data_IF_391278060113
#
_entry.id   IF_391278060113
#
_cell.length_a   1.000
_cell.length_b   1.000
_cell.length_c   1.000
_cell.angle_alpha   90.00
_cell.angle_beta   90.00
_cell.angle_gamma   90.00
#
_symmetry.space_group_name_H-M   'P 1'
#
loop_
_entity.id
_entity.type
_entity.pdbx_description
1 polymer ?
#
# COMPACT_ATOMS: atom_id res chain seq x y z
N UNK A 1 -3.81 10.18 -27.14
CA UNK A 1 -3.19 8.89 -26.77
C UNK A 1 -2.29 9.21 -25.66
N UNK A 2 -2.99 9.50 -24.92
CA UNK A 2 -2.41 9.30 -23.01
C UNK A 2 -1.82 7.92 -23.02
N UNK A 3 -0.17 8.13 -23.10
CA UNK A 3 0.64 7.31 -22.94
C UNK A 3 0.31 6.40 -21.15
N UNK A 4 -0.03 4.85 -21.53
CA UNK A 4 -0.50 4.54 -20.18
C UNK A 4 0.67 4.52 -19.10
N UNK A 5 0.88 5.00 -18.33
CA UNK A 5 1.61 5.37 -17.20
C UNK A 5 2.15 4.00 -16.69
N UNK A 6 2.79 3.33 -16.35
CA UNK A 6 3.53 2.19 -15.79
C UNK A 6 3.15 2.44 -14.18
N UNK A 7 2.75 1.89 -12.98
CA UNK A 7 2.47 1.66 -11.71
C UNK A 7 4.04 1.74 -10.80
N UNK A 8 4.68 1.14 -11.65
CA UNK A 8 6.47 1.31 -11.22
C UNK A 8 6.95 3.14 -11.29
N UNK A 9 7.20 3.96 -10.64
CA UNK A 9 7.49 4.99 -10.47
C UNK A 9 9.02 4.84 -9.97
N UNK A 10 9.39 4.65 -9.04
CA UNK A 10 10.73 4.83 -8.55
C UNK A 10 11.72 3.28 -8.64
N UNK A 11 12.30 2.83 -9.01
CA UNK A 11 13.41 2.14 -8.82
C UNK A 11 14.81 2.19 -8.90
N UNK A 12 15.21 1.97 -7.47
CA UNK A 12 16.95 1.57 -7.18
C UNK A 12 17.25 0.29 -7.68
N UNK A 13 17.71 0.17 -9.38
CA UNK A 13 18.38 -1.07 -9.85
C UNK A 13 19.51 -1.15 -9.50
N UNK A 14 20.32 -1.95 -8.82
CA UNK A 14 22.19 -2.06 -9.02
C UNK A 14 22.03 -3.14 -9.61
N UNK A 15 21.18 -4.50 -10.07
CA UNK A 15 21.43 -5.27 -10.85
C UNK A 15 21.40 -6.92 -9.76
N UNK A 16 21.12 -6.73 -8.79
CA UNK A 16 21.26 -7.84 -7.57
C UNK A 16 20.03 -8.37 -7.96
N UNK A 17 20.11 -9.71 -6.94
CA UNK A 17 19.17 -11.22 -7.44
C UNK A 17 18.19 -11.24 -6.39
N UNK A 18 18.03 -9.87 -5.41
CA UNK A 18 16.88 -9.68 -4.90
C UNK A 18 16.22 -8.45 -5.12
N UNK A 19 15.11 -8.50 -4.71
CA UNK A 19 13.96 -7.73 -5.06
C UNK A 19 13.26 -7.38 -3.52
N UNK A 20 12.71 -5.99 -3.45
CA UNK A 20 11.50 -5.44 -2.69
C UNK A 20 11.05 -5.03 -3.18
N UNK A 21 9.82 -5.12 -3.16
CA UNK A 21 8.75 -4.34 -4.47
C UNK A 21 7.34 -4.09 -3.10
N UNK A 22 7.65 -2.46 -3.45
CA UNK A 22 6.76 -2.09 -2.39
C UNK A 22 5.49 -1.21 -3.20
N UNK A 23 4.40 -1.61 -2.96
CA UNK A 23 2.91 -1.10 -3.38
C UNK A 23 2.81 -0.21 -2.12
N UNK A 24 2.88 1.34 -2.12
CA UNK A 24 2.27 2.35 -1.29
C UNK A 24 1.07 2.50 -1.36
N UNK A 25 0.61 3.48 -0.18
CA UNK A 25 -0.73 4.03 -0.07
C UNK A 25 -1.27 5.23 -0.70
N UNK A 26 -2.35 5.25 -1.33
CA UNK A 26 -2.86 6.60 -1.83
C UNK A 26 -2.20 7.26 -0.63
N UNK A 27 -2.01 8.71 -1.80
CA UNK A 27 -1.75 10.18 -1.91
C UNK A 27 -0.16 9.70 -1.28
N UNK A 28 0.18 8.74 -1.43
CA UNK A 28 1.81 8.96 -0.73
C UNK A 28 2.87 8.45 -2.12
N UNK A 29 4.12 9.38 -1.58
CA UNK A 29 5.58 9.78 -2.29
C UNK A 29 5.66 8.49 -2.47
N UNK A 30 7.49 8.16 -2.70
CA UNK A 30 8.21 6.98 -2.61
C UNK A 30 8.75 7.91 -0.95
N UNK A 31 9.05 9.21 -0.68
CA UNK A 31 9.62 10.03 0.21
C UNK A 31 9.15 9.32 1.43
N UNK A 32 8.02 8.54 1.69
CA UNK A 32 7.19 8.64 2.86
C UNK A 32 8.10 7.32 3.48
N UNK A 33 8.76 6.47 2.50
CA UNK A 33 9.34 5.11 3.06
C UNK A 33 11.48 5.96 3.49
N UNK A 34 11.81 7.13 3.04
CA UNK A 34 13.29 7.54 2.70
C UNK A 34 14.07 6.95 4.15
N UNK A 35 13.23 7.12 5.44
CA UNK A 35 14.19 6.24 6.29
C UNK A 35 14.51 4.96 6.56
N UNK A 36 13.98 4.11 5.80
CA UNK A 36 14.36 2.49 5.55
C UNK A 36 14.81 2.10 4.62
N UNK A 37 16.15 1.74 5.03
CA UNK A 37 17.08 1.31 4.05
C UNK A 37 17.19 0.40 3.96
N UNK A 38 17.44 -0.60 2.54
CA UNK A 38 17.29 -1.59 2.06
C UNK A 38 18.41 -2.51 2.07
N UNK A 39 18.52 -3.90 1.85
CA UNK A 39 19.53 -4.70 2.48
C UNK A 39 20.49 -4.34 0.85
N UNK A 40 22.21 -4.71 1.46
CA UNK A 40 22.85 -4.44 0.54
C UNK A 40 22.78 -5.26 -1.06
N UNK A 41 22.18 -6.55 -1.02
CA UNK A 41 22.27 -7.48 -2.41
C UNK A 41 20.33 -7.22 -2.44
N UNK A 42 20.07 -6.16 -2.37
CA UNK A 42 18.28 -5.82 -2.66
C UNK A 42 18.29 -4.57 -3.43
N UNK A 43 17.42 -4.89 -4.88
CA UNK A 43 17.04 -3.67 -5.37
C UNK A 43 15.72 -3.13 -4.71
N UNK A 44 14.97 -2.05 -4.71
CA UNK A 44 13.90 -1.53 -4.33
C UNK A 44 13.33 -0.60 -5.17
N UNK A 45 12.06 -1.45 -5.50
CA UNK A 45 11.01 -0.76 -6.71
C UNK A 45 10.22 -0.12 -5.38
N UNK A 46 9.48 1.01 -5.71
CA UNK A 46 8.01 1.24 -5.21
C UNK A 46 7.36 1.53 -5.88
N UNK A 47 6.22 0.99 -6.62
CA UNK A 47 4.70 1.03 -7.13
C UNK A 47 4.13 2.24 -6.29
N UNK A 48 3.15 3.40 -6.82
CA UNK A 48 2.33 4.31 -6.27
C UNK A 48 1.70 5.35 -7.70
N UNK A 49 0.95 5.95 -7.17
CA UNK A 49 0.20 6.85 -8.17
C UNK A 49 -0.25 5.91 -9.25
N UNK A 50 -1.74 5.24 -9.13
CA UNK A 50 -2.24 3.84 -9.53
C UNK A 50 -3.47 4.45 -10.50
N UNK A 51 -3.02 5.81 -11.05
CA UNK A 51 -3.85 6.11 -12.33
C UNK A 51 -3.61 5.21 -13.49
N UNK A 52 -2.62 4.04 -13.51
CA UNK A 52 -2.47 3.18 -14.16
C UNK A 52 -1.99 1.97 -13.98
N UNK A 53 -3.12 1.13 -13.87
CA UNK A 53 -3.08 -0.52 -13.30
C UNK A 53 -2.00 -1.38 -14.40
N UNK A 54 -0.98 -0.77 -14.99
CA UNK A 54 -0.56 -1.43 -15.95
C UNK A 54 1.53 -2.04 -15.86
N UNK A 55 1.50 -3.30 -15.04
CA UNK A 55 2.96 -3.90 -14.46
C UNK A 55 3.31 -4.57 -15.38
N UNK A 56 4.84 -4.60 -15.73
CA UNK A 56 5.76 -5.48 -16.36
C UNK A 56 6.25 -6.62 -15.47
N UNK A 57 5.27 -7.56 -15.38
CA UNK A 57 5.54 -8.96 -14.69
C UNK A 57 7.03 -8.97 -15.07
N UNK A 58 7.26 -9.53 -16.62
CA UNK A 58 8.49 -9.97 -17.00
C UNK A 58 10.02 -9.28 -16.53
N UNK A 59 9.21 -8.32 -15.89
CA UNK A 59 10.50 -7.58 -14.83
C UNK A 59 10.97 -8.09 -13.75
N UNK A 60 10.14 -8.74 -13.55
CA UNK A 60 10.48 -9.33 -12.46
C UNK A 60 11.01 -10.92 -12.52
N UNK A 61 11.60 -11.33 -13.77
CA UNK A 61 11.79 -12.80 -13.90
C UNK A 61 13.05 -12.77 -14.20
N UNK A 62 14.07 -11.78 -13.83
CA UNK A 62 15.39 -11.44 -13.27
C UNK A 62 15.66 -12.12 -12.22
N UNK A 63 14.63 -11.72 -10.91
CA UNK A 63 15.24 -11.82 -10.01
C UNK A 63 15.12 -13.76 -9.20
N UNK A 64 16.12 -13.85 -8.06
CA UNK A 64 15.98 -15.01 -7.66
C UNK A 64 15.09 -15.35 -6.42
N UNK A 65 14.49 -13.84 -5.70
CA UNK A 65 13.87 -13.61 -4.28
C UNK A 65 13.49 -12.48 -4.49
N UNK A 66 11.70 -12.35 -4.45
CA UNK A 66 10.93 -11.46 -4.60
C UNK A 66 10.09 -11.16 -3.41
N UNK A 67 10.56 -10.12 -2.94
CA UNK A 67 9.62 -9.94 -0.99
C UNK A 67 8.60 -9.17 -1.52
N UNK A 68 7.62 -8.93 -1.25
CA UNK A 68 6.72 -7.77 -1.37
C UNK A 68 5.81 -7.29 -0.24
N UNK A 69 5.80 -5.93 0.06
CA UNK A 69 5.38 -5.19 1.03
C UNK A 69 3.96 -4.57 0.44
N UNK A 70 2.66 -4.18 0.70
CA UNK A 70 1.83 -3.22 0.03
C UNK A 70 1.27 -2.54 1.22
N UNK A 71 0.45 -1.69 1.44
CA UNK A 71 0.37 -0.81 2.07
C UNK A 71 -0.97 -0.20 2.01
N UNK A 72 -2.22 -0.13 2.39
CA UNK A 72 -2.93 0.70 2.18
C UNK A 72 -4.05 0.31 1.13
N UNK A 73 -4.47 0.97 0.53
CA UNK A 73 -4.81 0.56 -1.27
C UNK A 73 -3.88 0.27 -2.06
N UNK A 74 -2.72 0.43 -1.67
CA UNK A 74 -1.79 -0.69 -2.21
C UNK A 74 -1.60 -2.26 -2.05
N UNK A 75 -2.28 -2.51 -1.25
CA UNK A 75 -2.98 -4.09 -0.59
C UNK A 75 -3.84 -4.36 -2.12
N UNK A 76 -4.69 -3.43 -2.08
CA UNK A 76 -5.76 -3.62 -3.33
C UNK A 76 -5.31 -3.60 -4.99
N UNK A 77 -4.02 -2.97 -5.30
CA UNK A 77 -3.33 -3.00 -6.07
C UNK A 77 -3.07 -3.56 -6.67
N UNK A 78 -2.07 -4.33 -5.38
CA UNK A 78 -1.06 -5.29 -5.35
C UNK A 78 -1.85 -6.94 -5.69
N UNK A 79 -3.00 -6.78 -5.22
CA UNK A 79 -4.08 -8.26 -5.32
C UNK A 79 -4.57 -7.92 -7.07
N UNK A 80 -4.81 -6.91 -7.22
CA UNK A 80 -5.28 -6.80 -8.63
C UNK A 80 -4.43 -7.27 -9.51
N UNK A 81 -3.14 -6.44 -9.55
CA UNK A 81 -1.94 -6.75 -10.66
C UNK A 81 -1.55 -8.33 -10.73
N UNK A 82 -1.34 -9.10 -9.68
CA UNK A 82 -0.98 -10.30 -9.64
C UNK A 82 -1.79 -11.35 -9.54
N UNK A 83 -3.06 -10.98 -9.51
CA UNK A 83 -4.40 -11.93 -9.45
C UNK A 83 -4.43 -12.70 -10.65
N UNK A 84 -3.68 -11.75 -11.84
CA UNK A 84 -3.96 -12.20 -13.13
C UNK A 84 -2.54 -12.77 -13.77
N UNK A 85 -1.13 -12.77 -13.00
CA UNK A 85 -0.13 -13.24 -13.61
C UNK A 85 0.64 -13.45 -12.24
N UNK A 86 1.19 -15.38 -12.62
CA UNK A 86 1.42 -15.96 -11.81
C UNK A 86 2.71 -15.71 -11.18
N UNK A 87 3.00 -14.19 -10.08
CA UNK A 87 4.41 -13.82 -9.47
C UNK A 87 4.56 -15.06 -8.11
N UNK A 88 5.85 -15.48 -8.02
CA UNK A 88 5.92 -16.10 -6.96
C UNK A 88 6.67 -15.32 -5.67
N UNK A 89 6.12 -14.91 -5.02
CA UNK A 89 6.96 -14.39 -3.68
C UNK A 89 7.58 -15.09 -2.82
N UNK A 90 8.33 -14.83 -2.80
CA UNK A 90 8.85 -15.37 -1.08
C UNK A 90 8.08 -14.80 0.04
N UNK A 91 8.15 -13.65 0.43
CA UNK A 91 7.22 -12.98 1.07
C UNK A 91 6.15 -11.95 0.61
N UNK A 92 5.17 -12.09 1.14
CA UNK A 92 3.85 -10.90 0.93
C UNK A 92 3.25 -10.68 1.69
N UNK A 93 3.82 -9.01 2.55
CA UNK A 93 3.11 -8.43 3.61
C UNK A 93 2.14 -7.28 3.14
N UNK A 94 0.76 -7.63 3.54
CA UNK A 94 -0.15 -6.63 3.78
C UNK A 94 -0.36 -5.72 5.00
N UNK A 95 -0.18 -4.52 5.14
CA UNK A 95 -0.12 -3.47 5.91
C UNK A 95 -1.30 -2.63 5.85
N UNK A 96 -1.56 -2.88 6.54
CA UNK A 96 -3.09 -1.63 7.27
C UNK A 96 -3.84 -1.81 6.11
N UNK A 97 -4.01 -2.67 5.05
CA UNK A 97 -4.91 -3.01 3.79
C UNK A 97 -5.52 -4.06 3.60
N UNK A 98 -6.31 -4.16 2.95
CA UNK A 98 -7.00 -5.84 2.37
C UNK A 98 -7.54 -5.35 0.98
N UNK A 99 -7.60 -6.86 0.48
CA UNK A 99 -7.83 -6.81 -1.20
C UNK A 99 -9.37 -6.32 -1.33
N UNK A 100 -9.95 -5.98 -0.71
CA UNK A 100 -11.56 -5.53 -0.45
C UNK A 100 -11.12 -4.09 0.68
N UNK A 101 -10.81 -2.90 0.06
CA UNK A 101 -10.77 -1.61 0.55
C UNK A 101 -11.59 -0.78 0.61
N UNK A 102 -12.81 -0.64 0.07
CA UNK A 102 -14.54 -0.59 0.25
C UNK A 102 -15.45 -1.08 0.57
N UNK A 103 -15.50 -1.64 1.60
CA UNK A 103 -16.50 -3.02 2.50
C UNK A 103 -16.38 -2.41 3.63
N UNK A 104 -18.15 -2.42 4.21
CA UNK A 104 -18.17 -2.22 5.76
C UNK A 104 -17.91 -3.05 6.65
N UNK A 105 -17.82 -4.67 6.13
CA UNK A 105 -16.63 -5.71 7.22
C UNK A 105 -15.49 -5.46 6.87
N UNK A 106 -14.75 -5.47 5.88
CA UNK A 106 -13.66 -5.48 5.12
C UNK A 106 -12.56 -4.47 5.33
N UNK A 107 -12.74 -3.80 5.04
CA UNK A 107 -12.38 -2.51 4.59
C UNK A 107 -12.86 -1.33 4.88
N UNK A 108 -12.21 -0.35 4.42
CA UNK A 108 -13.39 1.29 4.79
C UNK A 108 -14.27 1.09 4.06
N UNK A 109 -15.65 1.30 5.31
CA UNK A 109 -16.76 1.18 5.25
C UNK A 109 -17.18 2.59 4.03
N UNK A 110 -18.32 2.24 3.18
CA UNK A 110 -17.88 3.26 1.58
C UNK A 110 -18.61 4.37 2.01
N UNK A 111 -19.18 4.97 3.04
CA UNK A 111 -19.54 5.94 3.06
C UNK A 111 -18.56 6.63 3.94
N UNK A 112 -17.43 6.35 4.58
CA UNK A 112 -16.50 6.96 5.04
C UNK A 112 -15.48 7.21 3.61
N UNK A 113 -15.19 6.35 3.03
CA UNK A 113 -14.68 6.79 1.80
C UNK A 113 -15.31 7.61 0.96
N UNK A 114 -16.08 7.26 0.67
CA UNK A 114 -16.55 8.72 -0.51
C UNK A 114 -16.27 9.67 0.77
N UNK A 115 -16.32 10.07 1.92
CA UNK A 115 -16.64 11.19 2.54
C UNK A 115 -15.04 11.76 2.24
N UNK A 116 -13.88 10.68 2.32
CA UNK A 116 -13.04 11.30 1.87
C UNK A 116 -12.26 11.94 0.02
N UNK A 117 -13.39 10.75 -0.85
CA UNK A 117 -13.49 11.40 -1.95
C UNK A 117 -13.65 13.20 -1.97
N UNK A 118 -14.52 13.26 -1.75
CA UNK A 118 -15.57 14.50 -2.06
C UNK A 118 -14.59 15.12 -0.96
N UNK A 119 -14.39 15.02 -0.13
CA UNK A 119 -13.00 16.10 0.46
C UNK A 119 -11.78 16.07 0.14
N UNK A 120 -11.30 16.23 -1.00
CA UNK A 120 -9.89 15.87 -1.47
C UNK A 120 -9.76 17.36 -1.74
N UNK A 121 -9.08 17.94 -0.80
CA UNK A 121 -8.89 19.15 -0.48
C UNK A 121 -7.69 19.65 0.25
N UNK A 122 -7.14 20.78 0.16
CA UNK A 122 -6.01 20.69 0.93
C UNK A 122 -6.48 20.76 2.85
N UNK A 123 -7.38 21.20 3.13
CA UNK A 123 -8.01 21.08 4.37
C UNK A 123 -8.26 19.47 4.80
N UNK A 124 -9.01 19.11 3.48
CA UNK A 124 -9.78 17.48 3.96
C UNK A 124 -8.06 16.60 3.84
N UNK A 125 -6.95 16.84 3.28
CA UNK A 125 -6.05 15.89 3.27
C UNK A 125 -5.61 16.57 4.69
N UNK A 126 -4.73 17.96 5.14
CA UNK A 126 -4.73 17.89 6.66
C UNK A 126 -5.49 17.50 7.36
N UNK A 127 -6.94 17.03 7.62
CA UNK A 127 -7.84 15.60 7.94
C UNK A 127 -7.44 14.69 8.10
N UNK A 128 -7.08 13.86 7.00
CA UNK A 128 -6.62 12.81 6.55
C UNK A 128 -5.45 12.47 7.35
N UNK A 129 -4.13 13.27 6.75
CA UNK A 129 -2.84 12.89 7.45
C UNK A 129 -2.78 13.06 8.84
N UNK A 130 -3.79 13.70 9.79
CA UNK A 130 -3.72 13.82 11.17
C UNK A 130 -4.42 12.27 11.64
N UNK A 131 -5.56 11.67 10.83
CA UNK A 131 -5.42 10.04 11.11
C UNK A 131 -5.10 9.45 10.80
N UNK A 132 -4.47 9.23 9.68
CA UNK A 132 -3.43 8.30 9.31
C UNK A 132 -1.78 8.51 10.28
N UNK A 133 -1.70 9.37 10.81
CA UNK A 133 -0.56 9.59 11.67
C UNK A 133 -0.79 9.41 13.24
N UNK A 134 -1.87 9.09 13.42
CA UNK A 134 -2.37 9.45 14.54
C UNK A 134 -1.62 10.18 15.79
N UNK A 135 -0.49 10.76 15.54
CA UNK A 135 0.32 11.18 16.64
C UNK A 135 0.74 12.43 16.08
N UNK A 136 1.07 13.75 16.86
CA UNK A 136 1.42 15.43 16.39
C UNK A 136 2.73 15.03 16.18
N UNK A 137 3.82 14.18 16.87
CA UNK A 137 5.12 13.96 16.35
C UNK A 137 5.44 13.42 14.70
N UNK A 138 4.84 12.31 14.55
CA UNK A 138 4.85 11.35 13.76
C UNK A 138 4.15 12.81 12.54
N UNK A 139 2.89 13.57 12.45
CA UNK A 139 2.63 14.21 11.80
C UNK A 139 3.31 15.12 11.62
N UNK A 140 3.99 15.82 12.22
CA UNK A 140 4.89 17.11 11.97
C UNK A 140 6.07 15.86 11.05
N UNK A 141 6.63 15.44 11.51
CA UNK A 141 7.57 14.63 10.26
C UNK A 141 7.14 14.17 9.43
N UNK A 142 5.71 13.57 8.93
CA UNK A 142 5.41 13.25 8.04
C UNK A 142 4.75 14.46 6.78
N UNK A 143 4.79 15.32 7.43
CA UNK A 143 4.53 16.85 6.53
C UNK A 143 5.37 17.40 5.97
N UNK A 144 7.34 16.95 6.58
CA UNK A 144 8.40 17.62 5.93
C UNK A 144 8.45 16.58 4.95
N UNK A 145 8.07 15.70 4.18
CA UNK A 145 7.63 14.94 2.97
C UNK A 145 6.57 15.86 1.59
N UNK A 146 7.34 16.47 0.89
CA UNK A 146 6.75 17.44 -0.61
C UNK A 146 5.31 16.05 -0.71
N UNK A 147 4.25 17.01 -0.78
CA UNK A 147 3.22 16.03 -0.82
C UNK A 147 3.42 16.26 -2.46
N UNK A 148 2.04 15.04 -3.08
CA UNK A 148 2.05 15.02 -4.38
C UNK A 148 1.35 15.83 -4.77
N UNK A 149 0.85 16.55 -6.12
CA UNK A 149 -0.16 17.86 -6.44
C UNK A 149 -1.64 17.49 -6.17
N UNK A 150 -2.19 18.39 -5.28
CA UNK A 150 -3.26 17.30 -5.10
C UNK A 150 -4.61 17.00 -6.23
N UNK A 151 -4.44 17.89 -7.23
CA UNK A 151 -4.91 17.34 -8.34
C UNK A 151 -4.62 15.65 -8.60
N UNK A 152 -3.85 15.67 -8.95
CA UNK A 152 -3.19 14.15 -9.20
C UNK A 152 -3.59 13.19 -7.86
N UNK A 153 -3.60 13.27 -6.84
CA UNK A 153 -3.93 12.27 -5.21
C UNK A 153 -6.12 12.35 -5.43
N UNK A 154 -6.26 13.60 -5.99
CA UNK A 154 -8.00 12.98 -6.05
C UNK A 154 -8.20 12.52 -7.67
N UNK A 155 -7.58 12.78 -8.72
CA UNK A 155 -7.53 11.60 -10.05
C UNK A 155 -7.44 10.64 -9.95
N UNK A 156 -6.35 9.88 -8.91
CA UNK A 156 -6.24 8.93 -8.31
C UNK A 156 -7.17 7.91 -7.31
N UNK A 157 -7.86 9.05 -6.48
CA UNK A 157 -8.39 8.57 -5.49
C UNK A 157 -9.49 7.95 -6.48
N UNK A 158 -10.44 9.03 -7.17
CA UNK A 158 -11.56 8.62 -8.17
C UNK A 158 -11.38 7.38 -9.39
N UNK A 159 -10.28 7.71 -9.57
CA UNK A 159 -10.06 6.04 -10.51
C UNK A 159 -9.62 4.81 -10.02
N UNK A 160 -8.96 4.56 -8.74
CA UNK A 160 -9.24 3.95 -7.67
C UNK A 160 -10.51 3.39 -7.22
N UNK A 161 -11.01 4.49 -6.90
CA UNK A 161 -12.64 4.12 -6.47
C UNK A 161 -13.48 3.50 -7.61
N UNK A 162 -13.20 4.25 -8.86
CA UNK A 162 -14.24 3.54 -9.93
C UNK A 162 -13.68 2.15 -10.50
N UNK A 163 -12.21 2.14 -10.24
CA UNK A 163 -11.81 0.64 -10.33
C UNK A 163 -11.97 -0.64 -9.65
N UNK A 164 -12.11 0.04 -8.17
CA UNK A 164 -12.74 -1.02 -6.94
C UNK A 164 -14.29 -1.36 -7.06
N UNK A 165 -15.02 -0.75 -7.39
CA UNK A 165 -16.47 -1.11 -7.76
C UNK A 165 -16.65 -1.99 -9.09
N UNK A 166 -15.51 -1.73 -10.10
CA UNK A 166 -16.36 -2.58 -11.37
C UNK A 166 -14.69 -3.93 -11.03
N UNK A 167 -14.53 -4.13 -9.91
CA UNK A 167 -13.33 -5.40 -9.84
C UNK A 167 -14.23 -6.76 -9.84
N UNK A 168 -13.68 -7.77 -10.43
CA UNK A 168 -14.89 -9.24 -10.03
C UNK A 168 -14.51 -9.44 -8.74
N UNK A 169 -15.14 -10.35 -8.57
CA UNK A 169 -15.18 -11.64 -7.25
C UNK A 169 -13.48 -11.36 -6.28
N UNK A 170 -13.76 -11.73 -4.99
CA UNK A 170 -11.97 -11.45 -4.47
C UNK A 170 -11.60 -12.84 -4.76
N UNK A 171 -12.37 -13.81 -5.93
CA UNK A 171 -11.49 -15.43 -6.37
C UNK A 171 -10.66 -15.11 -7.45
N UNK A 172 -10.43 -13.91 -8.19
CA UNK A 172 -9.69 -13.33 -9.11
C UNK A 172 -8.29 -12.37 -8.39
N UNK A 173 -8.08 -12.29 -7.20
CA UNK A 173 -7.59 -11.49 -6.60
C UNK A 173 -6.50 -12.18 -5.95
N UNK A 174 -4.99 -11.66 -5.99
CA UNK A 174 -3.81 -11.87 -5.73
C UNK A 174 -4.02 -12.69 -3.70
N UNK A 175 -4.14 -13.77 -3.72
CA UNK A 175 -4.02 -15.08 -2.46
C UNK A 175 -3.10 -15.32 -1.99
N UNK A 176 -2.16 -15.01 -2.27
CA UNK A 176 -0.40 -15.14 -1.98
C UNK A 176 0.37 -14.74 -0.23
N UNK A 177 -0.80 -13.84 0.00
CA UNK A 177 -0.68 -12.86 2.02
C UNK A 177 0.10 -14.38 2.42
N UNK A 178 1.46 -13.72 2.60
CA UNK A 178 1.66 -14.72 3.82
C UNK A 178 2.19 -13.93 5.16
N UNK A 179 1.48 -13.03 5.06
CA UNK A 179 1.67 -12.19 6.90
C UNK A 179 0.45 -11.18 6.53
N UNK A 180 -0.21 -10.63 7.74
CA UNK A 180 -1.20 -9.59 7.33
C UNK A 180 -0.45 -8.24 8.65
N UNK A 181 0.24 -7.28 8.64
CA UNK A 181 0.66 -6.43 9.72
C UNK A 181 -0.86 -5.63 10.02
N UNK A 182 -1.41 -5.28 11.36
CA UNK A 182 -2.37 -4.74 11.35
C UNK A 182 -1.94 -3.56 12.50
N UNK A 183 -2.48 -2.50 12.32
CA UNK A 183 -1.81 -1.32 13.85
C UNK A 183 -2.99 -0.73 14.39
N UNK A 184 -3.00 -1.62 15.75
CA UNK A 184 -3.86 -1.22 16.62
C UNK A 184 -5.01 0.16 17.07
N UNK A 185 -3.95 1.27 16.08
CA UNK A 185 -4.46 2.84 16.96
C UNK A 185 -5.02 3.32 15.04
N UNK A 186 -4.95 2.09 13.97
CA UNK A 186 -5.15 2.93 12.30
C UNK A 186 -7.02 2.95 12.58
N UNK A 187 -6.95 4.23 12.01
CA UNK A 187 -7.91 5.49 12.19
C UNK A 187 -8.37 5.80 10.65
N UNK A 188 -8.00 5.24 9.29
CA UNK A 188 -8.28 4.93 8.21
C UNK A 188 -9.11 3.15 7.57
N UNK A 189 -8.30 2.53 8.24
CA UNK A 189 -9.06 1.53 8.17
C UNK A 189 -9.71 0.57 9.23
N UNK A 190 -10.50 0.37 9.59
CA UNK A 190 -11.05 -0.26 10.91
C UNK A 190 -10.26 -1.20 11.92
N UNK A 191 -9.60 -1.32 12.34
CA UNK A 191 -8.74 -2.47 12.98
C UNK A 191 -9.27 -3.81 12.95
N UNK A 192 -10.87 -3.59 13.26
CA UNK A 192 -11.66 -4.96 13.17
C UNK A 192 -12.01 -5.48 11.52
N UNK A 193 -12.41 -4.40 11.18
CA UNK A 193 -12.35 -5.14 9.73
C UNK A 193 -10.83 -5.62 9.14
N UNK A 194 -9.97 -4.97 9.47
CA UNK A 194 -8.86 -5.98 9.11
C UNK A 194 -8.92 -7.08 9.68
N UNK A 195 -8.77 -7.47 10.91
CA UNK A 195 -8.92 -8.25 11.46
C UNK A 195 -9.92 -9.46 10.55
N UNK A 196 -11.25 -8.86 10.82
CA UNK A 196 -12.55 -9.96 9.90
C UNK A 196 -12.31 -10.69 9.01
N UNK A 197 -11.24 -9.57 7.62
CA UNK A 197 -10.80 -10.00 6.60
C UNK A 197 -9.60 -11.14 7.09
N UNK A 198 -8.67 -10.69 7.40
CA UNK A 198 -7.32 -11.40 7.48
C UNK A 198 -7.41 -12.83 8.24
N UNK A 199 -8.05 -13.26 9.37
CA UNK A 199 -9.05 -14.30 10.23
C UNK A 199 -8.91 -15.37 9.41
N UNK A 200 -7.78 -16.53 9.11
CA UNK A 200 -8.14 -17.23 8.48
C UNK A 200 -7.67 -17.61 7.23
N UNK A 201 -6.99 -16.53 6.92
CA UNK A 201 -6.49 -16.34 5.87
C UNK A 201 -4.96 -16.19 5.37
N UNK A 202 -3.97 -16.12 6.49
CA UNK A 202 -2.81 -15.86 6.71
C UNK A 202 -2.39 -15.28 8.23
N UNK A 203 -1.16 -15.86 8.91
CA UNK A 203 -1.22 -15.06 9.80
C UNK A 203 -1.57 -13.65 10.39
N UNK A 204 -1.92 -13.68 11.26
CA UNK A 204 -1.91 -11.69 12.07
C UNK A 204 -0.58 -11.50 12.63
N UNK A 205 0.30 -10.64 13.02
CA UNK A 205 0.60 -10.06 13.37
C UNK A 205 -0.23 -8.26 13.82
N UNK A 206 -0.15 -7.93 15.30
CA UNK A 206 -0.82 -6.93 15.68
C UNK A 206 0.33 -5.96 16.19
N UNK A 207 0.32 -4.97 16.00
CA UNK A 207 1.32 -3.50 16.33
C UNK A 207 0.81 -2.38 16.96
N UNK A 208 1.46 -2.11 17.86
CA UNK A 208 0.95 -0.47 18.79
C UNK A 208 1.60 0.85 17.87
N UNK A 209 0.68 0.81 16.50
CA UNK A 209 0.97 2.41 15.65
C UNK A 209 -0.16 2.65 15.23
N UNK A 210 -0.34 3.81 14.47
CA UNK A 210 -1.18 4.49 13.62
C UNK A 210 -1.10 3.51 12.29
N UNK A 211 -1.99 4.19 11.04
CA UNK A 211 -2.15 3.66 9.78
C UNK A 211 -0.94 3.96 9.15
N UNK A 212 -0.18 4.66 9.39
CA UNK A 212 1.33 5.10 8.86
C UNK A 212 2.63 4.50 10.04
N UNK A 213 2.59 3.38 9.84
CA UNK A 213 3.41 2.60 10.56
C UNK A 213 5.01 2.78 10.65
N UNK A 214 5.51 3.01 9.63
CA UNK A 214 6.93 2.96 9.26
C UNK A 214 8.08 3.53 9.69
N UNK A 215 7.63 4.55 10.35
CA UNK A 215 8.40 5.10 11.16
C UNK A 215 9.02 4.41 12.51
N UNK A 216 8.53 3.39 12.73
CA UNK A 216 8.64 2.46 13.87
C UNK A 216 10.48 1.44 13.50
N UNK A 217 10.68 1.70 11.94
CA UNK A 217 11.57 0.75 11.80
C UNK A 217 12.41 1.63 10.85
N UNK A 218 13.73 1.27 11.21
CA UNK A 218 15.32 1.62 9.89
C UNK A 218 15.33 1.09 8.98
N UNK A 219 15.19 -0.52 8.74
CA UNK A 219 15.36 -1.15 7.82
C UNK A 219 13.97 -2.08 7.51
N UNK A 220 13.75 -2.08 6.22
CA UNK A 220 13.19 -3.13 5.68
C UNK A 220 12.51 -4.32 6.07
N UNK A 221 13.86 -5.01 6.30
CA UNK A 221 13.59 -6.45 6.47
C UNK A 221 13.59 -6.73 8.60
N UNK A 222 13.58 -5.18 9.36
CA UNK A 222 12.47 -5.41 10.64
C UNK A 222 11.11 -5.81 10.71
N UNK A 223 10.29 -5.44 9.01
CA UNK A 223 9.25 -5.86 9.21
C UNK A 223 8.48 -7.28 9.22
N UNK A 224 9.35 -7.75 8.84
CA UNK A 224 9.40 -9.58 8.93
C UNK A 224 9.33 -9.99 9.91
N UNK A 225 10.33 -9.10 10.88
CA UNK A 225 10.13 -9.74 12.60
C UNK A 225 9.63 -9.62 13.25
N UNK A 226 8.47 -9.11 12.96
CA UNK A 226 7.28 -8.72 13.63
C UNK A 226 6.42 -9.95 14.41
#
# INVERSE_FOLDING_TARGET
>A
RRQRQMCIRDRTKTGNSQLLLIFSGWAASPEVFRQLETEPDTDLWICYDYRGMDFEGEALSGYRKIRLVAWSLGVWAASVMFGKKPVSFTEAIAVNGTPCPVHDRWGIPETIFRGTLDNVTEEGMRRFNRRMCGKRDILQAYEQIPPRPLADIREELEYLYAEIKKASPASALFNGWTQALISSKDRIFPTENLRAFWQGRCPITEIEAPHYPFYLWKQWDEIWKQ
#
